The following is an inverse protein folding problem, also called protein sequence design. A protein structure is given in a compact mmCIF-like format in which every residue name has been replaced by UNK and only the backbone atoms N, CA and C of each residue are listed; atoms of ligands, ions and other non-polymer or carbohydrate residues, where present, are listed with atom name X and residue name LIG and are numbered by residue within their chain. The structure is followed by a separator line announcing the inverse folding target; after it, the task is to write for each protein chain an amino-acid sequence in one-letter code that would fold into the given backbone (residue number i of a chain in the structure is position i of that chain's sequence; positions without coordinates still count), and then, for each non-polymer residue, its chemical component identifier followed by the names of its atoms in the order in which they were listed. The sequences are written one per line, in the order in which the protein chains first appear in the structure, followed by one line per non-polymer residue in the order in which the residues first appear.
data_IF_036992942356
#
_entry.id   IF_036992942356
#
_cell.length_a   1.000
_cell.length_b   1.000
_cell.length_c   1.000
_cell.angle_alpha   90.00
_cell.angle_beta   90.00
_cell.angle_gamma   90.00
#
_symmetry.space_group_name_H-M   'P 1'
#
loop_
_entity.id
_entity.type
_entity.pdbx_description
1 polymer ?
#
# COMPACT_ATOMS: atom_id res chain seq x y z
N UNK A 1 -17.71 -41.21 -44.14
CA UNK A 1 -17.09 -42.02 -43.02
C UNK A 1 -15.71 -41.46 -42.07
N UNK A 2 -15.80 -39.86 -41.88
CA UNK A 2 -15.93 -40.07 -40.40
C UNK A 2 -14.70 -40.62 -39.74
N UNK A 3 -13.48 -40.47 -39.44
CA UNK A 3 -12.89 -40.69 -38.27
C UNK A 3 -12.84 -39.27 -37.26
N UNK A 4 -13.27 -39.08 -36.69
CA UNK A 4 -12.68 -37.67 -36.01
C UNK A 4 -11.47 -38.10 -34.98
N UNK A 5 -10.51 -37.27 -34.53
CA UNK A 5 -9.23 -38.18 -33.85
C UNK A 5 -9.32 -36.31 -32.80
N UNK A 6 -10.16 -37.01 -31.54
CA UNK A 6 -10.18 -35.75 -30.57
C UNK A 6 -9.28 -35.76 -30.41
N UNK A 7 -8.16 -34.37 -30.56
CA UNK A 7 -7.44 -34.13 -29.40
C UNK A 7 -8.06 -33.34 -28.35
N UNK A 8 -7.48 -34.35 -27.24
CA UNK A 8 -7.94 -34.13 -25.94
C UNK A 8 -6.97 -33.75 -24.95
N UNK A 9 -6.82 -32.25 -25.44
CA UNK A 9 -6.17 -31.34 -24.13
C UNK A 9 -6.45 -31.87 -22.88
N UNK A 10 -6.17 -32.56 -22.26
CA UNK A 10 -5.71 -32.62 -20.92
C UNK A 10 -5.15 -32.08 -20.30
N UNK A 11 -5.48 -29.92 -20.04
CA UNK A 11 -5.22 -29.51 -19.16
C UNK A 11 -4.86 -30.09 -17.59
N UNK A 12 -4.22 -30.71 -17.14
CA UNK A 12 -3.41 -31.07 -15.67
C UNK A 12 -2.97 -29.59 -15.29
N UNK A 13 -4.08 -28.64 -14.37
CA UNK A 13 -3.93 -27.68 -13.41
C UNK A 13 -2.43 -28.48 -12.47
N UNK A 14 -1.43 -27.55 -13.08
CA UNK A 14 -0.31 -28.00 -12.14
C UNK A 14 -0.57 -27.81 -10.18
N UNK A 15 -0.33 -28.41 -9.96
CA UNK A 15 -0.42 -28.40 -8.30
C UNK A 15 -0.11 -26.88 -7.98
N UNK A 16 -0.33 -26.51 -7.05
CA UNK A 16 0.67 -25.08 -6.89
C UNK A 16 2.08 -25.92 -5.91
N UNK A 17 2.89 -25.23 -6.31
CA UNK A 17 4.49 -26.15 -5.29
C UNK A 17 4.16 -25.28 -4.24
N UNK A 18 4.07 -25.85 -3.18
CA UNK A 18 3.61 -25.16 -1.29
C UNK A 18 5.24 -24.00 -1.31
N UNK A 19 4.82 -23.06 -0.55
CA UNK A 19 5.74 -22.08 -0.39
C UNK A 19 6.77 -22.70 0.89
N UNK A 20 8.37 -22.38 0.22
CA UNK A 20 9.33 -22.81 1.51
C UNK A 20 9.78 -21.09 2.14
N UNK A 21 9.53 -21.17 3.32
CA UNK A 21 9.41 -20.58 4.22
C UNK A 21 10.94 -20.57 5.34
N UNK A 22 11.38 -19.09 5.36
CA UNK A 22 12.64 -19.19 5.92
C UNK A 22 12.93 -19.78 7.34
N UNK A 23 13.83 -20.13 7.67
CA UNK A 23 14.43 -20.59 8.86
C UNK A 23 13.98 -19.98 10.34
N UNK A 24 13.40 -20.86 11.21
CA UNK A 24 12.33 -19.89 12.25
C UNK A 24 13.19 -18.83 12.60
N UNK A 25 14.95 -18.83 13.10
CA UNK A 25 15.22 -17.74 13.30
C UNK A 25 15.64 -16.55 12.46
N UNK A 26 15.44 -16.70 11.11
CA UNK A 26 15.51 -15.75 10.67
C UNK A 26 14.14 -15.19 10.22
N UNK A 27 12.83 -15.74 10.17
CA UNK A 27 11.42 -15.68 10.19
C UNK A 27 11.19 -14.43 11.25
N UNK A 28 11.51 -15.17 12.00
CA UNK A 28 11.42 -14.11 13.44
C UNK A 28 12.34 -12.81 13.09
N UNK A 29 13.41 -13.05 12.85
CA UNK A 29 14.40 -11.71 12.76
C UNK A 29 13.49 -10.72 11.37
N UNK A 30 12.98 -11.25 10.52
CA UNK A 30 12.51 -10.83 9.58
C UNK A 30 11.03 -9.73 9.54
N UNK A 31 10.67 -10.65 10.77
CA UNK A 31 9.26 -10.29 11.23
C UNK A 31 9.45 -8.75 12.34
N UNK A 32 10.11 -8.71 13.09
CA UNK A 32 10.55 -8.16 13.70
C UNK A 32 10.91 -6.59 12.90
N UNK A 33 11.73 -7.07 12.25
CA UNK A 33 12.58 -5.85 11.46
C UNK A 33 11.76 -5.13 10.52
N UNK A 34 10.48 -5.94 9.74
CA UNK A 34 9.33 -5.53 9.39
C UNK A 34 8.60 -4.32 9.87
N UNK A 35 7.87 -5.02 11.35
CA UNK A 35 7.19 -4.12 12.29
C UNK A 35 8.10 -2.86 12.84
N UNK A 36 9.37 -2.97 12.91
CA UNK A 36 10.23 -2.11 13.38
C UNK A 36 10.87 -0.93 12.69
N UNK A 37 10.91 -1.29 11.12
CA UNK A 37 11.34 -0.34 10.24
C UNK A 37 10.33 0.12 9.53
N UNK A 38 9.53 -0.69 8.76
CA UNK A 38 8.39 -0.75 7.52
C UNK A 38 6.66 -0.27 7.56
N UNK A 39 6.28 -1.33 9.10
CA UNK A 39 4.71 -0.97 9.26
C UNK A 39 4.61 0.28 10.03
N UNK A 40 5.90 0.30 10.28
CA UNK A 40 5.64 2.15 11.22
C UNK A 40 5.47 3.38 10.47
N UNK A 41 5.86 3.17 9.43
CA UNK A 41 6.01 3.89 8.22
C UNK A 41 5.01 3.55 6.89
N UNK A 42 4.31 2.36 6.43
CA UNK A 42 3.40 2.03 6.38
C UNK A 42 2.59 0.70 6.72
N UNK A 43 1.77 1.60 7.86
CA UNK A 43 1.18 0.04 8.39
C UNK A 43 0.29 -0.94 7.71
N UNK A 44 0.36 -1.67 7.10
CA UNK A 44 -0.45 -2.84 6.45
C UNK A 44 -0.52 -3.19 7.18
N UNK A 45 -0.05 -4.17 8.07
CA UNK A 45 -0.42 -5.30 8.95
C UNK A 45 -0.89 -4.88 10.61
N UNK A 46 -1.73 -5.45 11.06
CA UNK A 46 -1.76 -5.10 12.82
C UNK A 46 -1.08 -6.23 13.45
N UNK A 47 0.14 -5.93 14.32
CA UNK A 47 1.19 -6.96 14.37
C UNK A 47 0.67 -7.64 15.71
N UNK A 48 -0.21 -7.44 16.70
CA UNK A 48 -0.77 -8.24 17.54
C UNK A 48 -1.45 -9.68 16.67
N UNK A 49 -2.46 -9.49 15.63
CA UNK A 49 -3.10 -10.45 14.59
C UNK A 49 -2.12 -11.18 14.23
N UNK A 50 -1.20 -10.58 13.46
CA UNK A 50 -0.03 -11.34 12.39
C UNK A 50 0.79 -12.17 13.59
N UNK A 51 0.94 -11.95 15.00
CA UNK A 51 2.11 -12.77 15.10
C UNK A 51 1.71 -13.76 16.32
N UNK A 52 -0.29 -13.56 16.16
CA UNK A 52 -1.06 -14.66 16.84
C UNK A 52 -1.21 -15.75 15.61
N UNK A 53 -1.41 -14.99 14.44
CA UNK A 53 -1.41 -16.19 13.29
C UNK A 53 -0.48 -16.84 12.84
N UNK A 54 0.56 -16.17 12.75
CA UNK A 54 2.22 -16.76 12.83
C UNK A 54 2.68 -17.77 13.91
N UNK A 55 2.50 -17.91 14.75
CA UNK A 55 2.60 -18.86 16.24
C UNK A 55 1.83 -19.83 16.20
N UNK A 56 0.39 -19.85 15.44
CA UNK A 56 -0.73 -20.85 15.33
C UNK A 56 -0.31 -21.38 13.92
N UNK A 57 0.78 -21.29 13.35
CA UNK A 57 1.52 -22.07 11.85
C UNK A 57 0.41 -21.86 11.05
N UNK A 58 -0.40 -20.79 11.27
CA UNK A 58 -1.44 -20.97 10.00
C UNK A 58 -0.89 -20.53 8.54
N UNK A 59 0.43 -19.94 8.66
CA UNK A 59 1.19 -19.31 7.39
C UNK A 59 1.35 -20.98 6.31
N UNK A 60 1.51 -22.12 7.28
CA UNK A 60 1.78 -23.40 7.04
C UNK A 60 0.35 -23.73 6.47
N UNK A 61 -0.49 -23.33 6.71
CA UNK A 61 -1.89 -24.19 5.99
C UNK A 61 -3.30 -23.22 5.34
N UNK A 62 -2.77 -21.88 5.22
CA UNK A 62 -3.53 -20.94 4.39
C UNK A 62 -2.08 -20.51 3.61
N UNK A 63 -3.03 -20.43 2.22
CA UNK A 63 -2.05 -20.09 1.43
C UNK A 63 -2.10 -18.57 1.00
N UNK A 64 -3.15 -17.61 1.75
CA UNK A 64 -3.31 -16.32 1.66
C UNK A 64 -2.35 -15.54 2.64
N UNK A 65 -2.26 -16.47 3.74
CA UNK A 65 -1.38 -15.73 5.09
C UNK A 65 -0.20 -16.11 4.91
N UNK A 66 0.70 -17.25 4.46
CA UNK A 66 1.49 -17.79 4.14
C UNK A 66 1.98 -16.91 2.22
N UNK A 67 1.37 -16.51 1.80
CA UNK A 67 1.73 -15.25 0.91
C UNK A 67 2.07 -14.00 1.37
N UNK A 68 1.58 -13.37 2.62
CA UNK A 68 1.67 -12.11 3.07
C UNK A 68 2.73 -12.33 4.15
N UNK A 69 3.23 -13.74 4.81
CA UNK A 69 4.34 -13.74 5.74
C UNK A 69 5.06 -14.29 4.64
N UNK A 70 5.56 -14.26 3.50
CA UNK A 70 6.97 -14.30 2.63
C UNK A 70 6.85 -12.89 2.29
N UNK A 71 5.93 -11.82 1.88
CA UNK A 71 6.00 -10.44 1.23
C UNK A 71 7.11 -9.83 2.58
N UNK A 72 6.17 -10.48 3.70
CA UNK A 72 6.95 -9.87 5.39
C UNK A 72 7.82 -9.81 5.16
N UNK A 73 8.51 -11.28 5.25
CA UNK A 73 9.93 -11.67 4.58
C UNK A 73 10.80 -10.66 3.44
N UNK A 74 9.87 -10.76 2.69
CA UNK A 74 10.75 -10.10 1.37
C UNK A 74 11.15 -8.70 1.64
N UNK A 75 10.23 -7.84 2.40
CA UNK A 75 9.94 -6.75 2.10
C UNK A 75 11.38 -6.18 3.51
N UNK A 76 11.49 -6.95 4.41
CA UNK A 76 12.51 -6.82 5.20
C UNK A 76 13.67 -6.92 5.12
N UNK A 77 14.01 -8.30 3.98
CA UNK A 77 15.39 -8.36 3.72
C UNK A 77 16.64 -7.65 3.57
N UNK A 78 16.30 -6.04 2.56
CA UNK A 78 16.97 -5.34 2.33
C UNK A 78 17.66 -4.59 3.58
N UNK A 79 16.92 -4.58 4.63
CA UNK A 79 17.54 -4.19 6.15
C UNK A 79 18.10 -4.94 6.96
N UNK A 80 18.43 -6.33 6.31
CA UNK A 80 18.94 -7.66 7.35
C UNK A 80 20.21 -7.93 6.76
N UNK A 81 20.97 -7.49 7.99
CA UNK A 81 22.34 -7.97 7.73
C UNK A 81 22.87 -9.72 7.29
N UNK A 82 22.09 -10.45 7.36
CA UNK A 82 21.84 -11.85 7.02
C UNK A 82 21.79 -11.84 5.59
N UNK A 83 23.29 -12.54 5.20
CA UNK A 83 23.41 -12.98 3.55
C UNK A 83 22.78 -14.34 3.11
N UNK A 84 22.05 -14.80 4.61
CA UNK A 84 20.89 -15.49 3.52
C UNK A 84 19.93 -15.12 3.13
N UNK A 85 19.46 -13.89 3.58
CA UNK A 85 18.45 -13.35 2.51
C UNK A 85 18.97 -12.88 1.46
N UNK A 86 20.00 -12.90 0.74
CA UNK A 86 20.45 -12.73 -0.81
C UNK A 86 20.37 -13.96 -1.53
N UNK A 87 20.52 -13.81 -2.77
CA UNK A 87 20.48 -15.22 -3.74
C UNK A 87 21.90 -15.45 -3.81
N UNK A 88 21.72 -16.91 -3.77
CA UNK A 88 23.34 -17.39 -3.83
C UNK A 88 24.07 -16.95 -4.87
N UNK A 89 25.46 -16.57 -4.65
CA UNK A 89 26.63 -16.17 -5.82
C UNK A 89 26.03 -14.79 -6.24
N UNK A 90 25.05 -13.83 -5.46
CA UNK A 90 24.63 -12.25 -6.04
C UNK A 90 24.80 -11.95 -4.59
N UNK A 91 25.91 -10.99 -4.41
CA UNK A 91 26.34 -10.37 -3.21
C UNK A 91 26.04 -8.91 -3.43
N UNK A 92 24.80 -8.75 -3.93
CA UNK A 92 24.34 -7.27 -4.48
C UNK A 92 22.92 -7.16 -2.99
N UNK A 93 22.95 -5.72 -3.01
CA UNK A 93 21.30 -5.41 -1.74
C UNK A 93 20.19 -5.85 -2.70
N UNK A 94 20.28 -5.65 -3.59
CA UNK A 94 18.92 -5.71 -4.96
C UNK A 94 18.77 -6.79 -5.05
N UNK A 95 19.07 -7.66 -4.59
CA UNK A 95 18.83 -9.32 -4.73
C UNK A 95 17.74 -9.48 -3.03
N UNK A 96 18.17 -8.79 -2.73
CA UNK A 96 17.36 -9.13 -0.91
C UNK A 96 16.28 -9.23 -1.19
N UNK A 97 15.61 -10.27 -0.53
CA UNK A 97 14.46 -10.95 -0.28
C UNK A 97 13.55 -11.46 -1.29
N UNK A 98 14.55 -11.37 -2.63
CA UNK A 98 13.58 -12.52 -3.96
C UNK A 98 13.42 -13.72 -3.89
N UNK A 99 13.82 -14.22 -3.24
CA UNK A 99 13.61 -15.52 -2.80
C UNK A 99 12.16 -16.05 -2.30
N UNK A 100 12.14 -14.96 -1.69
CA UNK A 100 10.36 -15.50 -0.80
C UNK A 100 9.28 -14.22 -1.98
N UNK A 101 9.88 -13.50 -2.57
CA UNK A 101 8.95 -12.55 -3.34
C UNK A 101 8.67 -13.34 -4.45
N UNK A 102 9.27 -14.15 -5.13
CA UNK A 102 8.97 -14.72 -6.66
C UNK A 102 8.13 -15.91 -6.36
N UNK A 103 7.98 -16.96 -5.37
CA UNK A 103 7.33 -17.70 -4.48
C UNK A 103 5.56 -16.98 -5.12
N UNK A 104 5.38 -15.78 -4.58
CA UNK A 104 4.48 -15.50 -4.31
C UNK A 104 3.29 -14.97 -6.36
N UNK A 105 2.07 -15.63 -6.23
CA UNK A 105 1.33 -14.91 -7.32
C UNK A 105 0.89 -14.23 -7.13
N UNK A 106 0.99 -12.71 -8.09
CA UNK A 106 0.66 -11.42 -7.86
C UNK A 106 -0.65 -11.31 -8.54
N UNK A 107 -0.76 -11.98 -9.67
CA UNK A 107 -1.79 -12.15 -10.66
C UNK A 107 -2.79 -13.52 -10.21
N UNK A 108 -3.50 -13.64 -8.76
CA UNK A 108 -4.79 -14.61 -8.82
C UNK A 108 -5.71 -14.68 -9.75
N UNK A 109 -5.76 -15.97 -10.22
CA UNK A 109 -6.80 -16.70 -10.74
C UNK A 109 -8.16 -16.60 -10.50
N UNK A 110 -8.26 -16.45 -9.11
CA UNK A 110 -9.66 -16.72 -8.28
C UNK A 110 -10.67 -15.60 -8.82
N UNK A 111 -11.58 -15.88 -9.26
CA UNK A 111 -12.52 -14.92 -9.95
C UNK A 111 -13.60 -14.85 -9.13
N UNK A 112 -13.85 -15.94 -8.13
CA UNK A 112 -15.04 -16.92 -7.37
C UNK A 112 -15.16 -16.54 -5.94
N UNK A 113 -13.85 -16.29 -5.63
CA UNK A 113 -14.42 -15.96 -4.06
C UNK A 113 -14.20 -14.79 -3.55
N UNK A 114 -14.69 -14.30 -2.82
CA UNK A 114 -14.72 -12.71 -1.92
C UNK A 114 -13.56 -12.32 -1.38
N UNK A 115 -12.86 -11.27 -1.78
CA UNK A 115 -11.48 -11.13 -1.61
C UNK A 115 -11.64 -10.90 0.02
N UNK A 116 -10.68 -11.06 0.76
CA UNK A 116 -10.43 -11.37 2.31
C UNK A 116 -8.92 -9.98 2.41
N UNK A 117 -8.67 -9.31 3.26
CA UNK A 117 -7.62 -8.48 3.91
C UNK A 117 -6.67 -8.70 3.66
N UNK A 118 -6.04 -10.20 3.56
CA UNK A 118 -4.89 -11.16 3.34
C UNK A 118 -4.97 -10.89 1.50
N UNK A 119 -5.91 -10.47 1.04
CA UNK A 119 -5.28 -10.44 -0.03
C UNK A 119 -4.84 -8.94 -1.03
N UNK A 120 -5.63 -8.43 -0.09
CA UNK A 120 -4.90 -6.85 0.01
C UNK A 120 -3.84 -6.79 0.12
N UNK A 121 -3.44 -7.19 1.53
CA UNK A 121 -2.35 -7.14 1.98
C UNK A 121 -1.23 -7.19 1.22
N UNK A 122 -0.99 -8.48 0.39
CA UNK A 122 -0.25 -8.95 -0.65
C UNK A 122 0.16 -7.98 -1.14
N UNK A 123 -0.96 -7.29 -1.67
CA UNK A 123 -1.20 -6.24 -3.19
C UNK A 123 -0.23 -5.17 -2.55
N UNK A 124 -0.51 -4.78 -1.53
CA UNK A 124 0.55 -3.38 -0.58
C UNK A 124 1.76 -4.07 -0.42
N UNK A 125 2.08 -5.15 0.43
CA UNK A 125 3.66 -5.46 0.41
C UNK A 125 4.12 -5.63 -0.89
N UNK A 126 3.81 -6.39 -1.99
CA UNK A 126 4.17 -6.41 -3.16
C UNK A 126 4.17 -5.59 -4.00
N UNK A 127 3.62 -4.23 -3.69
CA UNK A 127 3.75 -2.83 -4.14
C UNK A 127 5.00 -2.40 -3.20
N UNK A 128 5.06 -2.34 -2.02
CA UNK A 128 6.11 -1.79 -1.33
C UNK A 128 7.93 -2.91 -1.43
N UNK A 129 7.96 -3.83 -1.88
CA UNK A 129 8.98 -5.10 -2.10
C UNK A 129 9.07 -4.29 -3.42
N UNK A 130 8.53 -4.16 -4.49
CA UNK A 130 9.09 -3.60 -5.97
C UNK A 130 9.29 -1.96 -6.06
N UNK A 131 8.49 -1.36 -5.45
CA UNK A 131 9.25 -0.28 -4.97
C UNK A 131 10.76 0.53 -5.38
N UNK A 132 11.15 -0.71 -4.18
CA UNK A 132 12.38 -0.94 -3.73
C UNK A 132 13.70 -1.78 -5.10
N UNK A 133 12.94 -2.23 -5.78
CA UNK A 133 13.63 -3.13 -7.02
C UNK A 133 14.24 -2.26 -8.41
N UNK A 134 14.80 -2.81 -9.11
CA UNK A 134 15.04 -2.26 -10.31
C UNK A 134 13.80 -2.53 -11.45
N UNK A 135 13.28 -2.77 -10.79
CA UNK A 135 11.41 -2.99 -11.76
C UNK A 135 10.27 -2.65 -11.17
N UNK A 136 10.25 -0.87 -10.75
CA UNK A 136 9.24 0.18 -10.13
C UNK A 136 8.03 0.24 -11.26
N UNK A 137 8.12 0.07 -12.20
CA UNK A 137 6.94 0.16 -13.39
C UNK A 137 5.78 -0.72 -13.07
N UNK A 138 6.04 -2.21 -12.80
CA UNK A 138 5.08 -3.12 -12.20
C UNK A 138 4.04 -2.65 -10.96
N UNK A 139 4.53 -1.83 -10.36
CA UNK A 139 4.08 -0.85 -9.11
C UNK A 139 2.58 -0.82 -9.47
N UNK A 140 2.52 0.03 -10.87
CA UNK A 140 1.04 0.45 -10.84
C UNK A 140 -0.03 -0.58 -11.60
N UNK A 141 0.08 -1.61 -12.13
CA UNK A 141 -0.65 -2.61 -12.16
C UNK A 141 -0.72 -3.41 -11.01
N UNK A 142 0.03 -3.93 -10.11
CA UNK A 142 -0.24 -4.25 -8.81
C UNK A 142 -1.16 -3.58 -7.88
N UNK A 143 -0.80 -2.16 -7.60
CA UNK A 143 -1.76 -1.39 -7.43
C UNK A 143 -3.04 -1.18 -7.71
N UNK A 144 -3.26 -1.39 -8.66
CA UNK A 144 -4.63 -1.12 -9.94
C UNK A 144 -5.71 -2.42 -9.75
N UNK A 145 -4.87 -3.41 -9.36
CA UNK A 145 -5.48 -4.86 -9.25
C UNK A 145 -6.02 -4.84 -7.60
N UNK A 146 -4.97 -3.84 -6.42
CA UNK A 146 -5.74 -4.64 -5.30
C UNK A 146 -6.84 -3.21 -5.25
N UNK A 147 -6.75 -2.12 -5.48
CA UNK A 147 -7.79 -1.89 -5.62
C UNK A 147 -9.61 -2.13 -6.02
N UNK A 148 -9.14 -2.62 -7.26
CA UNK A 148 -10.10 -3.67 -7.82
C UNK A 148 -10.72 -4.27 -6.94
N UNK A 149 -10.28 -5.21 -5.76
CA UNK A 149 -10.04 -6.14 -4.85
C UNK A 149 -11.34 -5.21 -3.84
N UNK A 150 -10.60 -4.31 -3.32
CA UNK A 150 -11.34 -3.40 -2.14
C UNK A 150 -12.53 -2.83 -2.83
N UNK A 151 -12.46 -2.26 -3.91
CA UNK A 151 -14.28 -2.02 -4.75
C UNK A 151 -14.85 -3.06 -4.50
N UNK A 152 -14.33 -4.50 -5.18
CA UNK A 152 -15.21 -5.39 -5.26
C UNK A 152 -16.36 -5.88 -3.48
N UNK A 153 -15.52 -5.68 -2.79
CA UNK A 153 -16.25 -5.61 -1.24
C UNK A 153 -17.04 -4.54 -0.66
N UNK A 154 -16.72 -2.98 -1.80
CA UNK A 154 -17.29 -1.98 -1.24
C UNK A 154 -16.02 -1.55 0.15
N UNK A 155 -15.01 -1.73 0.30
CA UNK A 155 -14.25 -1.23 1.18
C UNK A 155 -13.88 0.20 0.49
N UNK A 156 -14.36 0.98 -0.12
CA UNK A 156 -14.07 2.01 -0.73
C UNK A 156 -15.01 2.90 -0.33
N UNK A 157 -15.74 2.68 0.52
CA UNK A 157 -17.12 3.35 1.09
C UNK A 157 -17.07 3.29 2.15
N UNK A 158 -17.55 4.71 2.68
CA UNK A 158 -17.86 5.20 4.40
C UNK A 158 -19.11 4.43 4.55
N UNK A 159 -18.64 3.33 5.69
CA UNK A 159 -19.93 2.73 6.26
C UNK A 159 -21.06 3.84 7.06
N UNK A 160 -22.29 3.47 6.64
CA UNK A 160 -23.24 4.97 7.10
C UNK A 160 -23.54 4.18 8.39
N UNK A 161 -24.05 3.19 8.53
CA UNK A 161 -24.02 2.53 10.25
C UNK A 161 -22.86 1.06 10.41
N UNK A 162 -23.18 1.06 11.79
CA UNK A 162 -21.71 0.44 13.11
C UNK A 162 -20.79 1.71 13.18
N UNK A 163 -20.97 2.25 14.28
CA UNK A 163 -19.81 3.31 15.10
C UNK A 163 -19.16 2.18 15.29
N UNK A 164 -18.29 1.72 16.15
CA UNK A 164 -16.83 0.98 16.50
C UNK A 164 -16.31 0.66 15.31
N UNK A 165 -14.61 1.22 15.63
CA UNK A 165 -13.94 0.42 14.68
C UNK A 165 -13.50 -1.25 15.06
N UNK A 166 -13.79 -1.91 14.03
CA UNK A 166 -12.84 -3.36 13.61
C UNK A 166 -11.79 -3.16 13.27
N UNK A 167 -11.01 -4.87 13.65
CA UNK A 167 -9.58 -4.61 13.16
C UNK A 167 -9.68 -4.81 11.86
N UNK A 168 -10.76 -5.53 10.74
CA UNK A 168 -10.59 -5.80 9.72
C UNK A 168 -10.87 -4.51 8.94
N UNK A 169 -11.83 -3.73 9.30
CA UNK A 169 -12.24 -2.54 9.17
C UNK A 169 -10.64 -1.15 8.89
N UNK A 170 -10.31 -1.38 9.86
CA UNK A 170 -9.23 -0.49 9.90
C UNK A 170 -7.76 -1.03 9.26
N UNK A 171 -7.64 -2.23 8.46
CA UNK A 171 -6.99 -2.85 7.88
C UNK A 171 -7.46 -2.73 6.74
N UNK A 172 -8.65 -2.50 6.04
CA UNK A 172 -8.89 -2.58 4.55
C UNK A 172 -8.82 -1.17 4.61
N UNK A 173 -8.96 -0.02 5.10
CA UNK A 173 -8.61 1.63 5.20
C UNK A 173 -7.47 1.72 5.36
N UNK A 174 -6.21 1.01 5.83
CA UNK A 174 -4.63 1.33 6.04
C UNK A 174 -4.62 0.98 4.97
N UNK A 175 -4.90 -0.37 4.06
CA UNK A 175 -4.33 -0.63 2.75
C UNK A 175 -4.45 0.41 1.80
N UNK A 176 -5.81 0.87 1.54
CA UNK A 176 -6.47 1.95 1.12
C UNK A 176 -5.28 3.17 0.83
N UNK A 177 -5.31 3.60 2.46
CA UNK A 177 -4.68 4.99 2.03
C UNK A 177 -2.80 4.58 1.52
N UNK A 178 -2.42 3.43 2.25
CA UNK A 178 -1.28 3.24 1.60
C UNK A 178 -1.00 3.21 0.11
N UNK A 179 -2.00 2.54 -0.80
CA UNK A 179 -1.72 2.94 -2.09
C UNK A 179 -2.05 4.08 -2.42
N UNK A 180 -2.81 4.93 -1.94
CA UNK A 180 -3.01 6.32 -2.10
C UNK A 180 -1.42 7.12 -2.23
N UNK A 181 -0.90 6.60 -1.21
CA UNK A 181 1.05 7.17 -0.76
C UNK A 181 1.67 6.88 -1.68
N UNK A 182 1.63 5.08 -2.47
CA UNK A 182 2.37 4.67 -3.04
C UNK A 182 2.23 4.73 -4.85
N UNK A 183 1.06 5.44 -5.11
CA UNK A 183 1.37 5.86 -5.91
C UNK A 183 1.73 7.07 -6.60
N UNK A 184 1.83 7.95 -5.60
CA UNK A 184 2.28 9.49 -6.13
C UNK A 184 4.02 9.83 -5.79
N UNK A 185 4.56 9.09 -5.33
CA UNK A 185 5.92 8.82 -5.38
C UNK A 185 6.86 8.30 -7.02
N UNK A 186 5.85 7.83 -7.35
CA UNK A 186 6.35 7.01 -8.55
C UNK A 186 5.81 8.29 -9.91
N UNK A 187 5.47 9.40 -9.55
CA UNK A 187 5.07 10.40 -10.82
C UNK A 187 6.18 11.05 -11.13
N UNK A 188 7.43 11.25 -10.57
CA UNK A 188 8.34 12.32 -10.79
C UNK A 188 9.36 11.70 -11.50
N UNK A 189 9.51 10.11 -11.24
CA UNK A 189 10.26 9.29 -12.04
C UNK A 189 9.57 8.72 -13.35
N UNK A 190 7.99 8.78 -13.31
CA UNK A 190 7.90 8.74 -14.70
C UNK A 190 7.30 10.15 -15.50
N UNK A 191 7.65 10.53 -15.34
CA UNK A 191 7.35 12.10 -16.01
C UNK A 191 8.30 12.71 -16.57
N UNK A 192 9.61 11.89 -16.70
CA UNK A 192 10.75 12.22 -17.76
C UNK A 192 10.23 11.47 -19.30
N UNK A 193 9.57 10.40 -18.89
CA UNK A 193 9.33 8.85 -19.54
C UNK A 193 7.92 9.19 -20.70
N UNK A 194 8.28 9.75 -21.67
CA UNK A 194 7.51 10.03 -22.99
C UNK A 194 6.12 9.14 -23.24
N UNK A 195 6.54 8.00 -22.42
CA UNK A 195 5.46 6.79 -21.86
C UNK A 195 4.14 7.45 -20.91
N UNK A 196 4.42 8.29 -19.95
CA UNK A 196 3.21 8.39 -19.20
C UNK A 196 2.25 9.30 -20.30
N UNK A 197 3.01 10.46 -20.94
CA UNK A 197 2.39 11.11 -22.18
C UNK A 197 2.09 10.59 -22.86
N UNK A 198 2.43 9.50 -23.31
CA UNK A 198 1.80 8.57 -24.56
C UNK A 198 0.62 7.71 -24.31
N UNK A 199 0.74 7.31 -23.29
CA UNK A 199 -0.03 6.80 -22.25
C UNK A 199 -1.55 6.88 -21.93
N UNK A 200 -1.51 8.32 -21.27
CA UNK A 200 -2.64 9.57 -21.18
C UNK A 200 -3.15 9.77 -22.47
N UNK A 201 -2.28 9.84 -23.60
CA UNK A 201 -2.91 10.13 -25.07
C UNK A 201 -3.58 8.69 -25.58
N UNK A 202 -3.28 7.33 -25.76
CA UNK A 202 -3.81 6.49 -25.69
C UNK A 202 -4.75 5.94 -25.48
N UNK A 203 -5.10 6.35 -23.73
CA UNK A 203 -6.32 6.21 -23.41
C UNK A 203 -7.47 7.27 -23.16
N UNK A 204 -6.94 8.73 -23.57
CA UNK A 204 -7.85 9.48 -23.76
C UNK A 204 -9.13 9.53 -25.03
N UNK A 205 -8.92 8.33 -25.98
CA UNK A 205 -9.84 8.28 -27.04
C UNK A 205 -11.22 7.53 -26.37
N UNK A 206 -11.25 6.53 -25.42
CA UNK A 206 -12.39 6.10 -24.50
C UNK A 206 -11.98 6.46 -23.11
N UNK A 207 -12.58 8.05 -23.08
CA UNK A 207 -12.88 8.87 -21.74
C UNK A 207 -12.93 8.49 -20.46
N UNK A 208 -12.02 7.49 -19.96
CA UNK A 208 -11.90 6.96 -18.78
C UNK A 208 -10.79 6.87 -18.09
N UNK A 209 -9.98 7.13 -18.25
CA UNK A 209 -8.19 6.95 -17.57
C UNK A 209 -7.45 8.10 -17.60
N UNK A 210 -8.06 9.43 -17.35
CA UNK A 210 -7.64 10.55 -17.05
C UNK A 210 -6.74 10.81 -15.48
N UNK A 211 -7.68 9.58 -14.62
CA UNK A 211 -7.99 9.48 -13.46
C UNK A 211 -7.02 8.70 -12.04
N UNK A 212 -5.74 8.78 -13.30
CA UNK A 212 -4.29 8.20 -12.10
C UNK A 212 -4.50 8.89 -11.30
N UNK A 213 -4.12 9.84 -10.59
CA UNK A 213 -4.02 11.20 -9.69
C UNK A 213 -5.52 10.84 -8.83
N UNK A 214 -6.78 10.33 -9.36
CA UNK A 214 -7.86 9.94 -8.61
C UNK A 214 -8.10 8.70 -7.72
N UNK A 215 -7.06 8.14 -7.70
CA UNK A 215 -7.26 7.48 -6.31
C UNK A 215 -7.16 7.81 -4.78
N UNK A 216 -6.90 8.54 -4.59
CA UNK A 216 -7.45 9.64 -3.14
C UNK A 216 -8.89 10.00 -3.59
N UNK A 217 -9.26 10.35 -3.94
CA UNK A 217 -10.60 10.96 -4.34
C UNK A 217 -11.64 10.21 -4.21
N UNK A 218 -11.49 8.56 -5.16
CA UNK A 218 -12.42 7.85 -4.89
C UNK A 218 -13.09 6.75 -4.00
N UNK A 219 -12.05 7.41 -2.92
CA UNK A 219 -12.16 6.74 -1.60
C UNK A 219 -12.87 7.94 -0.42
N UNK A 220 -14.23 7.31 -0.47
CA UNK A 220 -14.83 7.54 0.27
C UNK A 220 -15.09 7.38 1.62
N UNK A 221 -13.95 7.17 2.33
CA UNK A 221 -13.33 6.85 3.65
C UNK A 221 -12.85 7.76 4.53
N UNK A 222 -13.30 7.50 6.14
CA UNK A 222 -12.61 7.67 6.65
C UNK A 222 -11.07 7.97 7.40
N UNK A 223 -9.97 8.98 7.47
CA UNK A 223 -8.57 8.41 7.96
C UNK A 223 -8.26 7.46 8.87
N UNK A 224 -7.26 7.02 8.86
CA UNK A 224 -7.37 5.70 9.79
C UNK A 224 -7.56 6.09 11.48
N UNK A 225 -7.82 5.58 12.14
CA UNK A 225 -7.70 5.95 13.52
C UNK A 225 -6.18 6.32 14.15
N UNK A 226 -5.78 6.62 14.50
CA UNK A 226 -4.72 7.15 15.06
C UNK A 226 -4.53 6.57 16.86
N UNK A 227 -4.72 5.30 16.65
CA UNK A 227 -4.29 4.20 17.96
C UNK A 227 -3.41 2.89 17.33
N UNK A 228 -1.78 2.87 18.48
CA UNK A 228 -1.44 2.27 18.20
C UNK A 228 -2.27 0.57 18.54
N UNK A 229 -1.63 -0.61 17.51
CA UNK A 229 -1.83 -1.71 17.37
C UNK A 229 -2.42 -2.72 18.70
N UNK A 230 -1.24 -2.67 19.66
CA UNK A 230 -1.37 -2.79 20.82
C UNK A 230 -2.96 -2.00 22.04
N UNK A 231 -3.15 -1.56 21.23
CA UNK A 231 -4.52 -0.94 22.07
C UNK A 231 -5.79 -1.31 21.25
N UNK A 232 -5.88 -2.16 20.00
CA UNK A 232 -7.32 -1.91 19.30
C UNK A 232 -8.24 -3.17 19.88
N UNK A 233 -7.42 -4.06 20.60
CA UNK A 233 -7.74 -5.06 21.04
C UNK A 233 -7.92 -5.39 22.44
N UNK A 234 -9.10 -5.00 23.47
CA UNK A 234 -8.98 -4.36 24.90
C UNK A 234 -10.09 -5.93 25.24
N UNK A 235 -10.25 -6.12 26.84
CA UNK A 235 -11.00 -6.52 27.83
C UNK A 235 -12.30 -6.12 27.61
N UNK A 236 -12.69 -4.72 28.14
CA UNK A 236 -13.10 -4.01 28.01
C UNK A 236 -13.20 -2.90 26.74
N UNK A 237 -14.18 -3.33 25.63
CA UNK A 237 -14.76 -2.64 24.67
C UNK A 237 -14.67 -1.58 24.39
N UNK A 238 -14.91 -0.66 25.45
CA UNK A 238 -14.96 1.08 25.52
C UNK A 238 -13.63 1.46 25.71
N UNK A 239 -12.95 0.68 25.79
CA UNK A 239 -10.80 0.80 25.78
C UNK A 239 -10.33 0.69 24.50
N UNK A 240 -11.11 -0.43 23.81
CA UNK A 240 -10.49 -0.67 22.41
C UNK A 240 -11.06 0.67 21.26
N UNK A 241 -9.05 0.87 20.22
CA UNK A 241 -9.14 1.57 19.48
C UNK A 241 -8.72 3.20 20.43
N UNK A 242 -8.40 3.16 21.64
CA UNK A 242 -8.27 4.26 22.37
C UNK A 242 -6.26 4.49 22.24
N UNK A 243 -5.68 5.37 22.24
CA UNK A 243 -4.18 5.74 22.86
C UNK A 243 -4.39 6.27 24.44
N UNK A 244 -3.59 5.92 24.73
CA UNK A 244 -3.25 6.07 26.45
C UNK A 244 -3.26 7.83 26.21
N UNK A 245 -3.61 8.61 27.62
CA UNK A 245 -3.03 9.61 27.82
C UNK A 245 -1.46 10.05 27.75
N UNK A 246 -0.80 11.24 27.07
CA UNK A 246 0.34 11.58 26.96
C UNK A 246 1.36 10.56 26.08
N UNK A 247 0.59 9.78 25.82
CA UNK A 247 1.32 8.60 24.26
C UNK A 247 1.34 8.60 23.24
N UNK A 248 2.18 9.72 22.24
CA UNK A 248 1.84 10.00 21.09
C UNK A 248 1.55 8.35 20.09
N UNK A 249 0.90 8.39 18.86
CA UNK A 249 0.43 7.78 18.27
C UNK A 249 1.74 7.40 17.01
N UNK A 250 1.91 6.28 16.74
CA UNK A 250 3.41 6.15 15.33
C UNK A 250 2.35 6.51 14.33
N UNK A 251 1.06 6.54 14.40
CA UNK A 251 0.21 5.96 13.24
C UNK A 251 -0.46 7.89 12.41
N UNK A 252 -0.17 8.54 13.91
CA UNK A 252 -0.07 9.38 13.42
C UNK A 252 0.92 10.29 12.19
N UNK A 253 1.83 9.98 12.29
CA UNK A 253 2.65 10.06 10.98
C UNK A 253 2.21 9.41 9.41
N UNK A 254 1.79 8.73 10.08
CA UNK A 254 0.84 7.87 8.14
C UNK A 254 -0.04 8.90 8.09
N UNK A 255 -0.92 9.27 9.33
CA UNK A 255 -2.61 10.15 8.96
C UNK A 255 -2.21 11.54 8.37
N UNK A 256 -0.68 12.05 9.37
CA UNK A 256 -0.59 13.40 8.06
C UNK A 256 0.07 13.40 7.17
N UNK A 257 0.94 12.74 6.56
CA UNK A 257 1.53 12.13 5.04
C UNK A 257 0.05 12.03 4.50
N UNK A 258 -0.64 10.86 4.87
CA UNK A 258 -2.04 11.19 4.04
C UNK A 258 -2.47 12.58 3.91
N UNK A 259 -2.82 13.10 4.59
CA UNK A 259 -3.11 14.41 4.61
C UNK A 259 -2.56 15.32 3.44
N UNK A 260 -0.94 15.77 4.24
CA UNK A 260 -0.26 16.21 2.45
C UNK A 260 -0.28 15.82 1.39
N UNK A 261 -0.57 14.37 1.37
CA UNK A 261 -0.30 13.55 -0.22
C UNK A 261 -1.74 14.36 -0.85
N UNK A 262 -3.16 14.30 -0.24
CA UNK A 262 -4.15 14.93 -0.65
C UNK A 262 -4.57 16.42 -1.09
N UNK A 263 -2.86 17.15 -0.48
CA UNK A 263 -3.12 18.61 -0.98
C UNK A 263 -2.15 18.11 -2.22
N UNK A 264 -0.92 17.43 -1.94
CA UNK A 264 -0.55 17.16 -3.32
C UNK A 264 -0.99 16.69 -4.18
N UNK A 265 -2.07 15.55 -4.25
CA UNK A 265 -2.81 14.87 -5.15
C UNK A 265 -3.58 16.37 -6.38
N UNK A 266 -4.35 16.96 -5.20
CA UNK A 266 -5.28 18.43 -5.09
C UNK A 266 -4.04 19.40 -6.56
N UNK A 267 -3.22 19.45 -6.12
CA UNK A 267 -2.37 20.56 -7.07
C UNK A 267 -1.27 19.66 -8.31
N UNK A 268 -1.45 18.24 -8.32
CA UNK A 268 -0.94 17.56 -9.37
C UNK A 268 -2.24 17.90 -10.38
N UNK A 269 -3.81 17.82 -9.45
CA UNK A 269 -4.15 17.61 -11.30
C UNK A 269 -4.94 18.99 -11.37
N UNK A 270 -4.57 20.22 -10.08
CA UNK A 270 -4.64 21.38 -10.91
C UNK A 270 -3.80 21.92 -11.79
N UNK A 271 -2.58 22.21 -11.09
CA UNK A 271 -1.46 23.02 -11.66
C UNK A 271 -0.85 21.73 -13.16
N UNK A 272 -0.90 20.70 -12.99
CA UNK A 272 -0.26 19.83 -14.10
C UNK A 272 -1.24 19.33 -15.42
N UNK A 273 -2.63 19.30 -14.79
CA UNK A 273 -3.64 19.12 -15.88
C UNK A 273 -3.13 19.33 -17.40
N UNK A 274 -4.10 18.21 -18.18
CA UNK A 274 -3.99 18.74 -19.49
C UNK A 274 -4.88 19.62 -19.97
N UNK A 275 -4.87 20.64 -20.72
CA UNK A 275 -5.40 21.95 -21.54
C UNK A 275 -7.01 21.30 -21.69
N UNK A 276 -7.28 20.01 -22.41
CA UNK A 276 -8.51 20.03 -22.14
C UNK A 276 -9.33 19.64 -21.00
N UNK A 277 -8.61 18.80 -20.36
CA UNK A 277 -9.40 19.12 -19.08
C UNK A 277 -9.48 20.08 -17.86
N UNK A 278 -8.35 21.05 -18.12
CA UNK A 278 -8.72 22.51 -17.89
C UNK A 278 -10.18 22.94 -18.47
N UNK A 279 -9.88 22.87 -19.37
CA UNK A 279 -11.41 23.37 -20.22
C UNK A 279 -12.68 22.62 -19.80
N UNK A 280 -12.49 21.23 -19.87
CA UNK A 280 -13.72 20.33 -19.30
C UNK A 280 -14.39 20.91 -17.77
N UNK A 281 -13.09 21.05 -16.74
CA UNK A 281 -13.02 21.64 -15.47
C UNK A 281 -13.90 22.72 -15.22
N UNK A 282 -13.81 23.39 -16.16
CA UNK A 282 -13.71 25.39 -16.43
C UNK A 282 -12.31 25.93 -15.33
N UNK A 283 -11.26 25.22 -15.76
CA UNK A 283 -9.80 25.60 -14.96
C UNK A 283 -9.57 26.71 -16.30
N UNK A 284 -10.12 27.76 -16.20
CA UNK A 284 -9.66 28.22 -17.63
C UNK A 284 -10.14 30.08 -17.55
N UNK A 285 -8.75 30.83 -17.16
CA UNK A 285 -8.97 32.14 -16.95
C UNK A 285 -7.79 32.73 -16.42
N UNK A 286 -7.32 34.55 -17.06
CA UNK A 286 -6.44 34.77 -16.57
C UNK A 286 -5.92 34.95 -15.28
N UNK A 287 -6.67 34.78 -14.27
CA UNK A 287 -6.80 34.47 -12.99
C UNK A 287 -6.66 33.18 -11.93
N UNK A 288 -6.88 31.98 -12.33
CA UNK A 288 -7.30 30.89 -12.19
C UNK A 288 -6.01 30.40 -11.80
N UNK A 289 -4.94 30.35 -12.31
CA UNK A 289 -3.40 29.84 -11.77
C UNK A 289 -3.10 30.52 -10.74
N UNK A 290 -3.15 31.98 -10.41
CA UNK A 290 -3.23 32.67 -9.10
C UNK A 290 -4.07 31.99 -7.84
N UNK A 291 -5.54 32.46 -8.18
CA UNK A 291 -6.31 31.65 -6.97
C UNK A 291 -5.87 30.22 -6.59
N UNK A 292 -5.56 28.83 -7.57
CA UNK A 292 -5.08 27.63 -7.18
C UNK A 292 -4.20 27.67 -6.77
N UNK A 293 -2.81 28.65 -7.29
CA UNK A 293 -1.71 28.32 -6.23
C UNK A 293 -1.90 29.35 -4.39
N UNK A 294 -2.44 30.25 -4.59
CA UNK A 294 -3.00 30.92 -2.97
C UNK A 294 -4.02 30.08 -2.21
N UNK A 295 -4.40 28.79 -2.77
CA UNK A 295 -5.72 28.21 -2.09
C UNK A 295 -4.60 26.84 -2.07
N UNK A 296 -3.83 26.17 -2.52
CA UNK A 296 -2.84 25.45 -2.09
C UNK A 296 -1.81 25.93 -1.17
N UNK A 297 -1.62 26.72 -1.37
CA UNK A 297 -0.45 27.65 -0.40
C UNK A 297 -1.44 27.68 1.34
N UNK A 298 -2.75 28.30 1.24
CA UNK A 298 -3.11 28.27 2.50
C UNK A 298 -3.79 26.79 3.21
N UNK A 299 -3.80 25.86 2.01
CA UNK A 299 -3.75 24.37 2.53
C UNK A 299 -2.39 23.83 3.16
N UNK A 300 -1.39 24.11 2.29
CA UNK A 300 0.23 23.69 2.92
C UNK A 300 -0.27 24.39 4.16
N UNK A 301 -0.25 25.68 4.59
CA UNK A 301 0.14 26.17 5.96
C UNK A 301 -1.04 25.46 6.92
N UNK A 302 -2.47 25.23 6.97
CA UNK A 302 -3.28 24.98 7.58
C UNK A 302 -2.40 23.56 7.90
N UNK A 303 -1.89 22.55 6.96
CA UNK A 303 -1.76 21.49 7.05
C UNK A 303 -0.26 21.34 8.22
N UNK A 304 0.62 22.22 7.95
CA UNK A 304 1.66 22.58 8.72
C UNK A 304 1.49 22.73 10.28
N UNK A 305 0.31 23.84 10.50
CA UNK A 305 -0.39 23.97 11.96
C UNK A 305 -1.12 22.84 12.48
N UNK A 306 -1.02 21.62 11.66
CA UNK A 306 -1.94 20.49 12.95
C UNK A 306 -0.88 19.24 12.39
N UNK A 307 0.44 19.41 12.29
CA UNK A 307 1.14 18.48 12.46
C UNK A 307 1.52 18.00 13.79
N UNK A 308 1.29 17.14 14.45
CA UNK A 308 1.68 17.08 16.03
C UNK A 308 3.39 17.02 16.17
N UNK A 309 3.73 17.58 17.50
CA UNK A 309 4.87 17.90 17.66
C UNK A 309 5.96 16.82 17.57
N UNK A 310 5.52 15.45 18.08
CA UNK A 310 6.12 14.45 17.62
C UNK A 310 6.28 14.08 16.34
N UNK A 311 5.68 14.67 15.25
CA UNK A 311 5.80 14.28 14.17
C UNK A 311 6.36 15.63 13.36
N UNK A 312 6.96 16.35 13.71
CA UNK A 312 7.50 17.82 12.85
C UNK A 312 9.19 17.15 13.53
N UNK A 313 9.46 18.04 12.15
CA UNK A 313 11.12 17.37 11.81
C UNK A 313 12.27 18.75 13.11
N UNK A 314 12.51 17.52 13.39
CA UNK A 314 13.67 18.24 14.76
C UNK A 314 15.27 18.57 14.65
N UNK A 315 16.15 19.63 14.54
CA UNK A 315 17.33 19.30 14.13
C UNK A 315 18.09 18.21 15.16
N UNK A 316 17.90 18.46 16.18
CA UNK A 316 17.93 17.38 17.21
C UNK A 316 17.46 16.49 17.84
N UNK A 317 18.58 15.11 17.76
CA UNK A 317 18.71 13.87 17.94
C UNK A 317 17.21 13.54 19.14
N UNK A 318 16.48 13.73 19.07
CA UNK A 318 15.88 13.25 20.06
C UNK A 318 14.24 12.12 20.08
N UNK A 319 13.85 12.36 18.71
CA UNK A 319 12.30 11.91 17.85
C UNK A 319 12.92 10.48 17.36
N UNK A 320 12.07 9.37 17.88
CA UNK A 320 12.79 8.14 17.48
C UNK A 320 12.19 7.87 16.24
N UNK A 321 11.71 8.51 15.21
CA UNK A 321 11.13 8.36 14.16
C UNK A 321 12.24 9.05 12.78
N UNK A 322 13.49 8.90 12.47
CA UNK A 322 14.58 9.04 11.40
C UNK A 322 13.44 8.20 10.38
N UNK A 323 13.38 8.79 9.48
CA UNK A 323 12.95 8.47 8.08
C UNK A 323 14.30 9.15 7.09
N UNK A 324 15.00 8.03 6.93
CA UNK A 324 16.22 8.47 5.89
C UNK A 324 15.17 7.51 4.72
N UNK A 325 14.90 8.74 4.17
CA UNK A 325 14.58 8.26 2.43
C UNK A 325 15.92 8.50 1.90
#
# INVERSE_FOLDING_TARGET
MSQSSSIRTSGRLKARTPYIFPEPDRSHKLIDLYFTNINLITPVLHRPTFERKYNDGLHLRDSAFGAVVLLVCAVASPGCDDPRVLLPGIDTEHSAGWQYFEQVQIVKKALLAPPCPEDVQVYCLSTIYVQGTSTPQACWTIVGIGIRLAQDVGAHRRKVYNRKPTVEDELWKRALWIWSLSTEHLAPAQADLVQYKTLSKLCTEHGSVHDAHVFVHIFDLDLPVICDDEYWEHQDPEQAFKQPPGKPSYVAYFVTAVKLNQILALALRTIYSINRSKVMFGLTGHKWGQHAVAELDSALNKWIDSVPDHCQWSPFPASIIYIAL
#
